data_IF_907850736387
#
_entry.id   IF_907850736387
#
_cell.length_a   1.000
_cell.length_b   1.000
_cell.length_c   1.000
_cell.angle_alpha   90.00
_cell.angle_beta   90.00
_cell.angle_gamma   90.00
#
_symmetry.space_group_name_H-M   'P 1'
#
loop_
_entity.id
_entity.type
_entity.pdbx_description
1 polymer ?
#
# COMPACT_ATOMS: atom_id res chain seq x y z
N UNK A 1 -14.93 10.06 2.04
CA UNK A 1 -15.18 9.61 0.81
C UNK A 1 -17.02 9.43 1.08
N UNK A 2 -17.33 9.49 2.12
CA UNK A 2 -19.11 9.76 2.80
C UNK A 2 -19.80 9.55 1.26
N UNK A 3 -20.09 10.51 0.84
CA UNK A 3 -21.00 10.86 0.01
C UNK A 3 -20.58 9.74 -0.90
N UNK A 4 -19.77 9.13 -1.89
CA UNK A 4 -19.80 8.10 -2.52
C UNK A 4 -20.31 6.71 -2.07
N UNK A 5 -19.93 6.65 -1.03
CA UNK A 5 -20.25 4.80 0.02
C UNK A 5 -21.90 5.12 0.00
N UNK A 6 -22.33 6.32 0.48
CA UNK A 6 -24.01 6.56 0.29
C UNK A 6 -24.65 6.31 -0.50
N UNK A 7 -23.93 6.73 -1.60
CA UNK A 7 -24.49 6.79 -3.64
C UNK A 7 -25.10 5.34 -3.70
N UNK A 8 -23.63 4.25 -3.58
CA UNK A 8 -23.28 3.85 -3.51
C UNK A 8 -24.04 2.63 -3.06
N UNK A 9 -24.36 2.92 -1.79
CA UNK A 9 -25.52 2.27 -1.13
C UNK A 9 -24.05 1.13 -0.31
N UNK A 10 -22.82 1.35 -0.07
CA UNK A 10 -21.90 0.85 0.44
C UNK A 10 -21.90 1.19 2.35
N UNK A 11 -22.02 0.12 2.95
CA UNK A 11 -21.65 0.14 4.38
C UNK A 11 -20.47 1.08 4.80
N UNK A 12 -20.32 1.79 5.86
CA UNK A 12 -19.30 2.18 6.32
C UNK A 12 -19.06 1.43 7.19
N UNK A 13 -17.61 1.10 7.05
CA UNK A 13 -16.55 0.64 7.69
C UNK A 13 -16.52 0.73 9.71
N UNK A 14 -16.54 -0.47 9.81
CA UNK A 14 -16.35 -0.14 11.74
C UNK A 14 -15.52 0.51 12.49
N UNK A 15 -14.34 0.80 11.46
CA UNK A 15 -12.83 1.53 11.57
C UNK A 15 -13.13 2.43 10.40
N UNK A 16 -12.35 3.75 10.53
CA UNK A 16 -11.58 4.96 9.89
C UNK A 16 -11.00 5.48 10.49
N UNK A 17 -9.81 5.49 10.06
CA UNK A 17 -8.56 6.00 10.90
C UNK A 17 -7.23 6.37 10.04
N UNK A 18 -7.47 8.06 10.31
CA UNK A 18 -6.01 8.52 9.35
C UNK A 18 -4.80 8.22 9.74
N UNK A 19 -3.81 7.46 8.75
CA UNK A 19 -2.72 7.37 9.14
C UNK A 19 -2.13 8.26 10.18
N UNK A 20 -2.09 9.63 9.81
CA UNK A 20 -1.84 10.54 10.95
C UNK A 20 -1.58 10.80 11.99
N UNK A 21 -2.94 9.69 12.58
CA UNK A 21 -2.88 9.08 13.92
C UNK A 21 -2.29 8.02 14.63
N UNK A 22 -1.69 7.52 14.02
CA UNK A 22 -1.08 6.09 13.99
C UNK A 22 0.34 6.14 14.38
N UNK A 23 1.13 7.16 14.54
CA UNK A 23 2.95 7.24 14.24
C UNK A 23 3.19 6.68 15.35
N UNK A 24 2.81 6.39 16.43
CA UNK A 24 3.34 5.61 17.96
C UNK A 24 3.39 4.26 16.83
N UNK A 25 2.57 3.94 16.60
CA UNK A 25 2.14 2.56 16.34
C UNK A 25 3.18 2.38 15.13
N UNK A 26 3.44 3.27 14.35
CA UNK A 26 4.49 3.13 13.25
C UNK A 26 5.76 2.90 13.35
N UNK A 27 6.09 3.63 15.05
CA UNK A 27 7.35 3.65 15.26
C UNK A 27 7.94 2.57 16.04
N UNK A 28 7.17 2.14 16.61
CA UNK A 28 7.18 0.48 17.29
C UNK A 28 7.09 -0.75 16.61
N UNK A 29 6.63 -0.68 15.58
CA UNK A 29 6.49 -1.63 14.85
C UNK A 29 8.31 -1.23 13.92
N UNK A 30 8.98 -0.02 13.75
CA UNK A 30 9.98 0.08 12.84
C UNK A 30 11.22 -0.48 13.91
N UNK A 31 10.99 0.09 15.36
CA UNK A 31 12.17 -0.32 16.53
C UNK A 31 12.05 -1.98 16.68
N UNK A 32 10.96 -2.42 16.44
CA UNK A 32 10.85 -3.90 16.84
C UNK A 32 11.44 -4.82 15.45
N UNK A 33 11.58 -4.24 14.46
CA UNK A 33 12.24 -4.50 13.44
C UNK A 33 13.88 -4.31 13.40
N UNK A 34 14.33 -3.47 13.85
CA UNK A 34 15.30 -2.70 14.21
C UNK A 34 16.24 -3.51 15.20
N UNK A 35 15.76 -4.11 16.03
CA UNK A 35 16.24 -5.20 17.34
C UNK A 35 15.97 -6.77 16.73
N UNK A 36 14.74 -7.16 16.10
CA UNK A 36 15.10 -8.06 15.32
C UNK A 36 16.03 -8.46 14.33
N UNK A 37 16.66 -7.46 13.82
CA UNK A 37 17.90 -7.42 12.47
C UNK A 37 17.24 -7.79 11.37
N UNK A 38 16.03 -7.09 11.50
CA UNK A 38 15.12 -7.12 9.70
C UNK A 38 15.10 -5.68 9.20
N UNK A 39 15.79 -4.70 10.28
CA UNK A 39 15.85 -3.28 9.86
C UNK A 39 17.27 -2.93 9.64
N UNK A 40 17.50 -1.41 9.07
CA UNK A 40 19.05 -1.08 9.21
C UNK A 40 18.86 0.68 9.07
N UNK A 41 19.49 1.23 10.00
CA UNK A 41 19.88 2.82 9.85
C UNK A 41 20.95 3.00 8.49
N UNK A 42 20.44 3.77 7.36
CA UNK A 42 21.43 4.09 6.39
C UNK A 42 21.08 5.68 5.89
N UNK A 43 22.45 6.47 5.31
CA UNK A 43 21.81 7.64 5.17
C UNK A 43 20.77 8.79 6.02
N UNK A 44 20.55 8.48 6.92
CA UNK A 44 19.73 8.94 7.84
C UNK A 44 18.44 8.37 7.76
N UNK A 45 17.67 7.29 7.00
CA UNK A 45 16.51 6.39 6.67
C UNK A 45 16.65 5.38 7.32
N UNK A 46 15.71 4.48 7.78
CA UNK A 46 15.67 3.31 8.18
C UNK A 46 14.90 2.34 7.15
N UNK A 47 15.25 1.54 6.65
CA UNK A 47 15.18 0.24 5.68
C UNK A 47 15.22 -1.14 6.17
N UNK A 48 14.10 -1.54 5.33
CA UNK A 48 13.60 -2.86 5.61
C UNK A 48 15.23 -3.78 4.81
N UNK A 49 15.74 -4.84 5.68
CA UNK A 49 16.76 -5.64 4.80
C UNK A 49 16.17 -6.54 3.90
N UNK A 50 15.40 -6.91 2.86
CA UNK A 50 14.64 -7.77 2.35
C UNK A 50 15.60 -9.42 2.35
N UNK A 51 17.27 -9.51 2.14
CA UNK A 51 17.99 -9.91 2.18
C UNK A 51 18.10 -10.90 3.66
N UNK A 52 17.16 -11.02 4.77
CA UNK A 52 16.70 -11.55 6.17
C UNK A 52 15.52 -12.21 6.12
N UNK A 53 15.43 -12.29 4.50
CA UNK A 53 13.78 -13.19 4.27
C UNK A 53 14.42 -14.17 3.51
N UNK A 54 13.49 -15.33 3.80
CA UNK A 54 13.91 -16.62 3.05
C UNK A 54 13.04 -16.84 1.80
N UNK A 55 11.84 -15.79 1.93
CA UNK A 55 11.13 -15.64 0.20
C UNK A 55 10.60 -14.32 0.20
N UNK A 56 11.02 -13.44 -0.47
CA UNK A 56 10.30 -12.07 -0.25
C UNK A 56 9.80 -11.94 -1.29
N UNK A 57 9.67 -12.64 -2.67
CA UNK A 57 8.51 -12.43 -3.51
C UNK A 57 7.57 -13.32 -3.42
N UNK A 58 6.28 -13.38 -2.95
CA UNK A 58 5.40 -14.05 -2.62
C UNK A 58 4.29 -14.61 -3.64
N UNK A 59 3.84 -13.34 -4.36
CA UNK A 59 2.71 -13.31 -5.00
C UNK A 59 2.97 -13.80 -6.39
N UNK A 60 4.44 -13.79 -7.06
CA UNK A 60 4.53 -13.76 -8.07
C UNK A 60 5.90 -14.23 -8.24
N UNK A 61 6.80 -15.43 -9.61
CA UNK A 61 7.83 -16.14 -9.88
C UNK A 61 8.75 -14.48 -10.28
N UNK A 62 8.25 -13.10 -9.56
CA UNK A 62 9.41 -12.24 -9.80
C UNK A 62 10.94 -12.27 -9.03
N UNK A 63 11.39 -12.04 -9.83
CA UNK A 63 13.09 -12.27 -9.63
C UNK A 63 13.47 -10.79 -9.98
N UNK A 64 15.05 -10.48 -9.41
CA UNK A 64 15.63 -9.10 -9.22
C UNK A 64 15.79 -8.48 -10.54
N UNK A 65 15.31 -9.01 -11.72
CA UNK A 65 15.22 -8.73 -13.04
C UNK A 65 13.75 -7.85 -13.28
N UNK A 66 12.78 -8.24 -12.87
CA UNK A 66 11.85 -7.88 -12.54
C UNK A 66 11.22 -6.27 -12.16
N UNK A 67 12.49 -5.88 -10.57
CA UNK A 67 12.38 -4.93 -10.16
C UNK A 67 13.09 -3.62 -11.45
N UNK A 68 13.96 -4.05 -12.40
CA UNK A 68 14.48 -3.10 -13.11
C UNK A 68 13.20 -2.55 -14.26
N UNK A 69 12.11 -3.49 -14.22
CA UNK A 69 11.15 -2.77 -15.34
C UNK A 69 10.05 -2.38 -14.43
N UNK A 70 10.19 -2.42 -13.02
CA UNK A 70 8.62 -2.30 -12.02
C UNK A 70 9.59 -0.45 -11.87
N UNK A 71 10.90 0.34 -12.15
CA UNK A 71 11.27 1.27 -11.80
C UNK A 71 10.58 2.25 -12.35
N UNK A 72 9.88 3.25 -11.89
CA UNK A 72 9.69 4.32 -12.48
C UNK A 72 10.20 5.16 -13.13
N UNK A 73 9.95 5.51 -14.57
CA UNK A 73 10.50 6.56 -15.12
C UNK A 73 11.24 7.80 -14.02
N UNK A 74 12.68 8.11 -13.64
CA UNK A 74 12.97 9.36 -13.39
C UNK A 74 13.18 8.76 -11.30
N UNK A 75 13.19 7.31 -11.09
CA UNK A 75 13.86 7.40 -9.61
C UNK A 75 14.78 6.95 -9.50
N UNK A 76 15.70 7.74 -9.21
CA UNK A 76 17.38 7.56 -9.09
C UNK A 76 17.31 6.08 -8.20
N UNK A 77 18.18 5.39 -8.55
CA UNK A 77 18.82 4.44 -7.43
C UNK A 77 19.52 5.01 -6.12
N UNK A 78 18.89 4.16 -4.92
CA UNK A 78 19.08 5.06 -3.22
C UNK A 78 20.67 4.44 -3.32
N UNK A 79 21.77 4.83 -3.16
CA UNK A 79 23.47 4.31 -2.83
C UNK A 79 22.97 3.72 -1.51
N UNK A 80 21.61 4.29 -0.09
CA UNK A 80 21.90 3.77 0.98
C UNK A 80 21.36 2.42 1.19
N UNK A 81 20.82 1.79 0.11
CA UNK A 81 20.04 0.35 0.05
C UNK A 81 21.19 -0.95 0.13
N UNK A 82 21.40 -1.76 0.93
CA UNK A 82 22.30 -2.71 0.82
C UNK A 82 21.86 -3.40 -0.30
N UNK A 83 20.45 -3.88 -0.59
CA UNK A 83 19.73 -4.92 -1.58
C UNK A 83 18.79 -4.07 -2.34
N UNK A 84 18.58 -3.97 -3.62
CA UNK A 84 17.90 -3.63 -4.61
C UNK A 84 16.82 -3.02 -3.93
N UNK A 85 15.60 -4.76 -3.54
CA UNK A 85 14.87 -4.95 -3.22
C UNK A 85 13.88 -4.04 -1.80
N UNK A 86 15.41 -3.37 -0.88
CA UNK A 86 14.83 -3.01 0.44
C UNK A 86 14.43 -2.12 0.00
N UNK A 87 13.62 -1.21 1.02
CA UNK A 87 12.35 -0.15 0.91
C UNK A 87 12.41 -0.03 2.43
N UNK A 88 12.10 1.34 1.89
CA UNK A 88 12.01 2.28 3.30
C UNK A 88 10.79 2.52 4.45
N UNK A 89 11.28 2.18 5.49
CA UNK A 89 10.22 2.23 7.14
C UNK A 89 10.22 3.21 7.13
N UNK A 90 11.22 4.01 7.34
CA UNK A 90 11.42 5.57 7.77
C UNK A 90 12.17 6.91 6.91
N UNK A 91 11.59 7.70 6.75
CA UNK A 91 12.24 8.91 5.91
C UNK A 91 12.38 10.18 6.69
N UNK A 92 13.84 10.12 7.17
CA UNK A 92 14.31 11.27 7.65
C UNK A 92 14.75 12.51 6.37
N UNK A 93 15.06 11.84 5.35
CA UNK A 93 15.65 12.47 4.34
C UNK A 93 15.16 11.93 3.22
N UNK A 94 14.49 12.95 2.28
CA UNK A 94 13.83 12.15 0.41
C UNK A 94 13.85 13.30 -0.28
N UNK A 95 13.74 12.85 -1.55
CA UNK A 95 13.57 13.92 -2.72
C UNK A 95 12.51 15.33 -2.20
N UNK A 96 11.25 14.93 -1.28
CA UNK A 96 10.76 15.60 -1.06
C UNK A 96 10.83 16.72 0.49
N UNK A 97 11.56 17.48 -0.29
CA UNK A 97 11.96 18.52 1.08
C UNK A 97 10.50 19.26 1.75
N UNK A 98 9.99 19.60 0.70
CA UNK A 98 8.37 20.00 1.15
C UNK A 98 7.50 19.62 1.90
N UNK A 99 8.21 18.24 2.10
CA UNK A 99 6.83 18.10 2.55
C UNK A 99 6.47 18.25 4.34
N UNK A 100 5.11 18.70 4.17
CA UNK A 100 4.91 19.53 5.42
C UNK A 100 4.42 18.48 6.62
N UNK A 101 3.93 17.55 6.09
CA UNK A 101 4.01 15.96 7.40
C UNK A 101 4.75 15.35 7.89
N UNK A 102 5.22 15.54 8.91
CA UNK A 102 6.51 15.00 9.80
C UNK A 102 6.28 14.95 11.25
N UNK A 103 6.89 14.13 11.82
CA UNK A 103 6.97 13.65 13.09
C UNK A 103 8.24 13.46 13.95
N UNK A 104 8.70 13.64 15.47
CA UNK A 104 9.62 13.50 16.20
C UNK A 104 9.69 11.89 15.65
N UNK A 105 10.78 11.41 16.06
CA UNK A 105 11.60 9.59 15.81
C UNK A 105 12.67 9.11 16.70
N UNK A 106 12.91 8.20 16.95
CA UNK A 106 14.36 8.19 17.86
C UNK A 106 15.26 8.27 16.51
N UNK A 107 14.82 8.21 15.02
CA UNK A 107 16.02 8.75 14.01
C UNK A 107 16.10 9.71 13.47
N UNK A 108 15.36 10.74 13.93
CA UNK A 108 15.32 12.10 13.28
C UNK A 108 13.57 12.67 13.03
N UNK A 109 13.50 13.58 12.85
CA UNK A 109 12.14 14.16 12.44
C UNK A 109 11.99 13.66 10.37
N UNK A 110 10.92 13.20 10.89
CA UNK A 110 10.54 12.51 9.30
C UNK A 110 9.39 11.85 9.24
N UNK A 111 8.97 11.08 8.17
CA UNK A 111 7.71 10.26 8.28
C UNK A 111 7.92 9.11 7.85
N UNK A 112 6.94 8.27 7.70
CA UNK A 112 6.82 7.15 7.86
C UNK A 112 6.58 6.33 6.11
N UNK A 113 7.23 5.02 5.77
CA UNK A 113 6.80 4.57 4.63
C UNK A 113 5.66 4.39 4.23
N UNK A 114 4.96 4.25 3.21
CA UNK A 114 3.99 3.79 2.67
C UNK A 114 3.28 2.49 3.14
N UNK A 115 4.20 1.42 3.19
CA UNK A 115 3.79 0.07 3.61
C UNK A 115 3.60 -0.17 5.37
N UNK A 116 4.24 0.72 5.72
CA UNK A 116 4.25 0.57 7.44
C UNK A 116 3.07 1.22 7.97
N UNK A 117 2.30 2.30 7.25
CA UNK A 117 1.18 2.39 7.50
C UNK A 117 0.11 1.69 7.75
N UNK A 118 0.01 0.89 6.24
CA UNK A 118 -0.80 -0.26 6.75
C UNK A 118 -0.81 -1.45 7.50
N UNK A 119 0.38 -1.83 7.73
CA UNK A 119 0.77 -2.85 8.79
C UNK A 119 0.33 -2.22 9.69
N UNK A 120 1.13 -1.20 10.58
CA UNK A 120 0.37 -0.84 12.18
C UNK A 120 -0.97 -0.45 11.86
N UNK A 121 -1.72 -0.28 11.42
CA UNK A 121 -3.10 0.72 11.27
C UNK A 121 -3.81 -0.76 11.19
N UNK A 122 -3.76 -1.94 10.46
CA UNK A 122 -4.58 -3.25 10.52
C UNK A 122 -3.90 -3.68 11.90
N UNK A 123 -2.79 -3.68 12.34
CA UNK A 123 -2.52 -4.45 13.69
C UNK A 123 -2.98 -3.78 15.06
N UNK A 124 -3.33 -2.37 14.64
CA UNK A 124 -4.01 -2.27 15.52
C UNK A 124 -4.96 -2.21 16.15
N UNK A 125 -6.20 -2.54 15.07
CA UNK A 125 -7.36 -2.33 15.11
C UNK A 125 -8.26 -3.99 15.15
N UNK A 126 -7.35 -4.78 14.60
CA UNK A 126 -7.39 -6.34 13.78
C UNK A 126 -6.72 -7.27 14.75
N UNK A 127 -5.27 -6.69 15.34
CA UNK A 127 -4.68 -7.76 15.73
C UNK A 127 -3.37 -8.41 15.01
N UNK A 128 -2.79 -9.33 15.51
CA UNK A 128 -1.89 -9.84 15.03
C UNK A 128 -2.28 -11.05 13.94
N UNK A 129 -3.05 -11.27 13.76
CA UNK A 129 -3.88 -12.48 12.69
C UNK A 129 -5.11 -11.41 12.11
N UNK A 130 -4.91 -11.48 10.92
CA UNK A 130 -5.98 -10.76 9.71
C UNK A 130 -6.49 -11.85 8.57
N UNK A 131 -7.44 -11.86 8.57
CA UNK A 131 -8.18 -12.90 7.72
C UNK A 131 -8.20 -12.55 6.21
N UNK A 132 -8.27 -11.35 5.83
CA UNK A 132 -8.68 -10.87 4.60
C UNK A 132 -8.12 -9.68 5.05
N UNK A 133 -7.00 -9.43 3.90
CA UNK A 133 -6.62 -7.93 3.36
C UNK A 133 -6.89 -8.12 1.72
N UNK A 134 -7.33 -6.27 1.64
CA UNK A 134 -8.01 -6.29 0.17
C UNK A 134 -7.01 -5.08 -0.47
N UNK A 135 -6.88 -5.32 -1.78
CA UNK A 135 -6.36 -3.99 -2.50
C UNK A 135 -6.82 -4.44 -4.33
N UNK A 136 -5.83 -3.02 -5.16
CA UNK A 136 -6.34 -3.50 -6.11
C UNK A 136 -4.80 -4.45 -7.05
N UNK A 137 -4.94 -4.81 -8.12
CA UNK A 137 -4.03 -5.87 -8.19
C UNK A 137 -2.44 -5.37 -8.60
N UNK A 138 -2.15 -3.67 -8.91
CA UNK A 138 -0.90 -3.18 -8.61
C UNK A 138 -0.45 -2.55 -7.22
N UNK A 139 -0.98 -3.37 -5.84
CA UNK A 139 -1.02 -3.33 -4.53
C UNK A 139 -0.24 -4.76 -4.59
N UNK A 140 -0.35 -5.63 -5.39
CA UNK A 140 0.46 -7.26 -5.18
C UNK A 140 1.79 -7.24 -5.08
N UNK A 141 2.07 -6.29 -6.01
CA UNK A 141 3.92 -5.64 -5.89
C UNK A 141 3.95 -4.69 -6.38
N UNK A 142 4.76 -3.68 -5.18
CA UNK A 142 6.00 -4.39 -4.44
C UNK A 142 4.63 -4.03 -2.99
N UNK A 143 4.02 -3.16 -2.97
CA UNK A 143 2.79 -2.97 -1.39
C UNK A 143 2.49 -4.00 -0.74
N UNK A 144 1.80 -4.56 -0.84
CA UNK A 144 1.43 -5.96 -0.06
C UNK A 144 2.36 -6.41 0.25
N UNK A 145 3.44 -6.92 -0.77
CA UNK A 145 4.77 -7.97 -0.67
C UNK A 145 5.42 -7.43 0.44
N UNK A 146 5.59 -6.00 0.40
CA UNK A 146 6.49 -4.91 1.68
C UNK A 146 5.55 -5.58 2.73
N UNK A 147 4.12 -5.27 2.81
CA UNK A 147 3.51 -5.68 4.00
C UNK A 147 3.76 -6.91 5.04
N UNK A 148 3.67 -7.70 3.82
CA UNK A 148 4.19 -9.76 4.23
C UNK A 148 5.22 -9.29 5.09
N UNK A 149 6.44 -9.00 4.08
CA UNK A 149 8.02 -9.07 4.85
C UNK A 149 7.97 -8.10 6.14
N UNK A 150 7.63 -7.22 6.05
CA UNK A 150 7.52 -6.30 7.30
C UNK A 150 6.85 -6.62 8.95
N UNK A 151 5.23 -6.88 8.25
CA UNK A 151 5.14 -8.04 9.31
C UNK A 151 4.83 -9.17 9.71
N UNK A 152 5.04 -9.98 8.44
CA UNK A 152 5.78 -11.79 9.14
C UNK A 152 7.31 -11.20 10.30
N UNK A 153 8.21 -10.76 9.76
CA UNK A 153 9.48 -10.29 10.48
C UNK A 153 8.87 -10.00 11.85
N UNK A 154 8.23 -9.41 11.87
CA UNK A 154 7.61 -7.87 13.10
C UNK A 154 7.35 -9.37 14.31
N UNK A 155 5.90 -10.33 13.47
CA UNK A 155 5.34 -11.12 14.03
C UNK A 155 6.31 -12.21 14.71
N UNK A 156 6.86 -12.86 13.68
CA UNK A 156 7.20 -14.05 13.13
C UNK A 156 6.48 -15.08 12.92
N UNK A 157 5.15 -14.97 12.68
CA UNK A 157 4.36 -15.61 11.82
C UNK A 157 3.61 -15.61 10.65
N UNK A 158 2.63 -15.94 9.99
CA UNK A 158 1.92 -15.75 9.20
C UNK A 158 1.15 -14.95 9.45
N UNK A 159 0.95 -13.39 8.89
CA UNK A 159 0.35 -12.61 9.14
C UNK A 159 -1.08 -12.37 8.54
N UNK A 160 -1.39 -12.48 7.25
CA UNK A 160 -2.93 -13.09 6.69
C UNK A 160 -2.73 -13.84 6.28
N UNK A 161 -4.23 -14.31 6.27
CA UNK A 161 -4.24 -15.74 5.68
C UNK A 161 -4.94 -15.39 4.31
N UNK A 162 -5.58 -14.55 4.10
CA UNK A 162 -6.61 -14.43 2.42
C UNK A 162 -6.36 -13.08 2.15
N UNK A 163 -5.82 -12.75 0.92
CA UNK A 163 -5.32 -11.43 0.17
C UNK A 163 -5.98 -11.46 -1.39
N UNK A 164 -6.69 -10.43 -1.45
CA UNK A 164 -7.73 -10.03 -2.51
C UNK A 164 -7.29 -8.71 -3.16
N UNK A 165 -6.66 -9.52 -4.39
CA UNK A 165 -6.69 -8.50 -5.60
C UNK A 165 -7.79 -8.13 -6.65
N UNK A 166 -7.79 -7.21 -6.22
CA UNK A 166 -8.90 -6.51 -7.34
C UNK A 166 -8.38 -6.08 -8.99
N UNK A 167 -8.73 -6.76 -9.92
CA UNK A 167 -8.36 -6.04 -11.17
C UNK A 167 -9.13 -4.23 -11.88
N UNK A 168 -8.14 -3.88 -12.22
CA UNK A 168 -8.49 -1.86 -12.57
C UNK A 168 -9.72 -1.78 -13.62
N UNK A 169 -10.47 -1.29 -12.80
CA UNK A 169 -11.98 -0.43 -14.17
C UNK A 169 -11.05 0.53 -15.30
N UNK A 170 -10.56 -0.41 -16.13
CA UNK A 170 -10.89 0.13 -17.35
C UNK A 170 -11.83 1.03 -18.42
N UNK A 171 -11.79 1.97 -19.13
CA UNK A 171 -12.43 2.23 -20.24
C UNK A 171 -11.42 1.63 -21.54
N UNK A 172 -12.85 1.66 -22.87
CA UNK A 172 -12.29 1.08 -24.54
C UNK A 172 -10.64 2.09 -24.91
N UNK A 173 -10.35 3.04 -23.61
CA UNK A 173 -8.77 3.33 -24.58
C UNK A 173 -7.69 3.14 -22.78
N UNK A 174 -8.31 1.98 -22.35
CA UNK A 174 -7.16 1.53 -21.27
C UNK A 174 -7.50 2.07 -20.26
N UNK A 175 -6.52 2.34 -19.23
CA UNK A 175 -6.96 2.35 -17.60
C UNK A 175 -7.01 3.49 -17.49
N UNK A 176 -8.24 4.15 -16.77
CA UNK A 176 -9.00 4.99 -16.27
C UNK A 176 -7.86 6.10 -15.13
N UNK A 177 -7.58 6.76 -15.93
CA UNK A 177 -6.71 7.68 -14.73
C UNK A 177 -6.93 9.07 -14.85
N UNK A 178 -6.55 9.56 -13.72
CA UNK A 178 -6.76 11.40 -13.58
C UNK A 178 -6.26 12.34 -14.46
N UNK A 179 -4.73 12.21 -14.66
CA UNK A 179 -4.15 12.44 -15.51
C UNK A 179 -4.67 12.55 -17.11
N UNK A 180 -5.14 11.82 -17.54
CA UNK A 180 -5.66 11.90 -18.99
C UNK A 180 -7.09 12.40 -19.32
N UNK A 181 -7.69 13.23 -17.71
CA UNK A 181 -9.21 13.95 -18.14
C UNK A 181 -10.14 13.01 -17.90
N UNK A 182 -10.27 11.62 -18.64
CA UNK A 182 -11.16 11.00 -18.62
C UNK A 182 -11.18 9.90 -17.39
N UNK A 183 -12.15 10.81 -16.09
CA UNK A 183 -12.15 10.31 -15.06
C UNK A 183 -13.57 10.16 -14.90
N UNK A 184 -14.45 9.39 -14.32
CA UNK A 184 -15.37 9.24 -14.94
C UNK A 184 -15.23 8.79 -12.95
N UNK A 185 -16.21 9.66 -12.82
CA UNK A 185 -17.08 10.12 -11.33
C UNK A 185 -18.48 9.88 -11.16
N UNK A 186 -18.64 8.87 -10.13
CA UNK A 186 -20.16 8.80 -9.41
C UNK A 186 -21.27 9.98 -9.82
N UNK A 187 -20.74 11.40 -9.31
CA UNK A 187 -21.08 12.60 -9.89
C UNK A 187 -21.67 12.78 -11.16
N UNK A 188 -20.18 12.56 -12.01
CA UNK A 188 -20.45 12.57 -13.85
C UNK A 188 -21.30 11.36 -14.28
N UNK A 189 -21.41 10.52 -13.65
CA UNK A 189 -22.40 9.13 -13.84
C UNK A 189 -23.81 9.57 -13.54
N UNK A 190 -24.43 10.45 -12.90
CA UNK A 190 -25.48 11.15 -12.30
C UNK A 190 -25.85 12.09 -12.97
N UNK A 191 -25.50 12.86 -13.45
CA UNK A 191 -25.58 14.04 -14.36
C UNK A 191 -25.49 13.58 -15.66
N UNK A 192 -25.31 12.08 -16.36
CA UNK A 192 -25.43 11.73 -17.57
C UNK A 192 -26.72 11.21 -17.13
N UNK A 193 -27.41 10.81 -16.02
CA UNK A 193 -28.93 10.65 -15.89
C UNK A 193 -28.68 8.99 -15.43
N UNK A 194 -27.26 8.49 -15.28
CA UNK A 194 -27.13 6.60 -14.28
C UNK A 194 -27.66 6.70 -13.15
N UNK A 195 -28.22 5.67 -12.47
CA UNK A 195 -28.34 5.50 -10.92
C UNK A 195 -26.73 4.99 -10.88
N UNK A 196 -26.35 5.40 -9.14
CA UNK A 196 -25.60 4.90 -8.91
C UNK A 196 -25.37 3.52 -8.58
N UNK A 197 -26.86 2.86 -8.21
CA UNK A 197 -26.52 1.34 -7.71
C UNK A 197 -26.29 0.73 -9.17
N UNK A 198 -26.79 1.18 -10.19
CA UNK A 198 -26.62 0.62 -11.74
C UNK A 198 -25.06 0.37 -12.30
N UNK A 199 -24.61 1.56 -11.74
CA UNK A 199 -23.03 0.96 -11.72
C UNK A 199 -22.32 0.22 -10.63
N UNK A 200 -22.85 0.50 -9.20
CA UNK A 200 -22.68 -0.79 -8.39
C UNK A 200 -23.08 -2.23 -8.94
N UNK A 201 -24.43 -2.23 -9.13
CA UNK A 201 -24.32 -3.68 -10.31
C UNK A 201 -23.95 -4.17 -10.97
N UNK A 202 -23.27 -3.02 -12.07
CA UNK A 202 -22.43 -3.48 -13.01
C UNK A 202 -21.02 -4.06 -12.68
N UNK A 203 -20.36 -3.57 -11.82
CA UNK A 203 -18.70 -3.90 -10.81
C UNK A 203 -19.27 -5.23 -10.42
N UNK A 204 -20.63 -5.68 -9.54
CA UNK A 204 -20.61 -6.64 -9.28
C UNK A 204 -20.75 -7.81 -10.15
N UNK A 205 -21.27 -7.74 -11.24
CA UNK A 205 -21.58 -8.38 -12.50
C UNK A 205 -20.01 -9.31 -13.23
N UNK A 206 -19.33 -8.65 -12.82
CA UNK A 206 -17.88 -9.61 -12.99
C UNK A 206 -17.18 -9.91 -11.93
N UNK A 207 -16.29 -11.11 -12.25
CA UNK A 207 -15.51 -11.48 -11.32
C UNK A 207 -14.49 -10.83 -11.02
N UNK A 208 -13.93 -10.91 -10.06
CA UNK A 208 -12.53 -9.40 -9.82
C UNK A 208 -11.41 -9.70 -9.90
N UNK A 209 -11.49 -11.09 -10.68
CA UNK A 209 -10.10 -11.50 -11.43
C UNK A 209 -10.11 -11.39 -12.64
N UNK A 210 -11.32 -10.28 -13.53
CA UNK A 210 -11.67 -9.97 -14.42
C UNK A 210 -11.46 -8.47 -14.62
N UNK A 211 -10.62 -7.90 -16.20
CA UNK A 211 -10.66 -6.73 -16.18
C UNK A 211 -12.03 -6.17 -16.34
N UNK A 212 -12.70 -5.15 -15.57
CA UNK A 212 -13.91 -4.64 -15.78
C UNK A 212 -13.78 -3.36 -17.25
N UNK A 213 -14.36 -3.54 -18.18
CA UNK A 213 -14.27 -1.96 -18.76
C UNK A 213 -15.70 -1.65 -18.69
N UNK A 214 -15.55 0.00 -18.88
CA UNK A 214 -17.10 0.53 -18.59
C UNK A 214 -17.09 1.28 -19.96
#
# INVERSE_FOLDING_TARGET
DVYKRQKLNIKTPDVVEPATACIPEFIKLVEGLLEKGYAYVAGGNVYFDTSKLEKYYVFNDHNEEDLAVGVREGVEEDQNKRNKADFVLWFTKSKFEDQELKWDSPWGVGYPGWHIECSGISMKHLGEDLDIHCGGIDNAFPHHTNEIAQSEAYLGHKWCNYWFHVLHLNTNTGKMSKSKGEFLTVSLLEEKGYRPLAYRYFCLQSHYRKALVF
#
